data_IF_615790074973
#
_entry.id   IF_615790074973
#
_cell.length_a   1.000
_cell.length_b   1.000
_cell.length_c   1.000
_cell.angle_alpha   90.00
_cell.angle_beta   90.00
_cell.angle_gamma   90.00
#
_symmetry.space_group_name_H-M   'P 1'
#
loop_
_entity.id
_entity.type
_entity.pdbx_description
1 polymer ?
#
# COMPACT_ATOMS: atom_id res chain seq x y z
N UNK A 1 -9.43 -31.00 11.59
CA UNK A 1 -10.09 -31.33 11.15
C UNK A 1 -10.52 -30.57 10.21
N UNK A 2 -10.17 -29.71 9.37
CA UNK A 2 -10.91 -29.45 8.03
C UNK A 2 -10.45 -28.51 7.19
N UNK A 3 -9.44 -29.30 6.31
CA UNK A 3 -9.00 -28.87 5.45
C UNK A 3 -9.97 -28.76 3.71
N UNK A 4 -10.35 -27.63 3.91
CA UNK A 4 -10.83 -27.02 3.25
C UNK A 4 -9.35 -26.15 1.53
N UNK A 5 -9.54 -27.65 1.17
CA UNK A 5 -8.70 -27.17 0.06
C UNK A 5 -9.43 -26.58 -0.97
N UNK A 6 -9.25 -25.40 -1.20
CA UNK A 6 -9.76 -24.18 -1.87
C UNK A 6 -9.52 -24.84 -3.23
N UNK A 7 -10.44 -25.28 -3.49
CA UNK A 7 -10.67 -25.46 -5.19
C UNK A 7 -10.40 -24.46 -6.04
N UNK A 8 -9.40 -24.54 -7.32
CA UNK A 8 -8.97 -23.52 -7.95
C UNK A 8 -10.21 -22.97 -8.86
N UNK A 9 -10.47 -22.01 -8.87
CA UNK A 9 -11.48 -21.55 -9.65
C UNK A 9 -10.84 -22.07 -11.37
N UNK A 10 -11.81 -23.35 -11.93
CA UNK A 10 -11.68 -24.02 -13.50
C UNK A 10 -11.16 -21.93 -14.18
N UNK A 11 -10.04 -22.40 -14.47
CA UNK A 11 -9.65 -21.20 -15.91
C UNK A 11 -10.92 -21.45 -16.79
N UNK A 12 -11.45 -20.54 -16.84
CA UNK A 12 -12.62 -19.78 -17.60
C UNK A 12 -11.41 -20.04 -19.39
N UNK A 13 -12.05 -19.93 -20.29
CA UNK A 13 -11.91 -20.12 -21.56
C UNK A 13 -11.19 -19.14 -21.95
N UNK A 14 -11.92 -17.97 -21.58
CA UNK A 14 -11.23 -16.63 -21.72
C UNK A 14 -9.75 -16.57 -20.82
N UNK A 15 -9.21 -16.91 -20.00
CA UNK A 15 -7.73 -17.16 -19.69
C UNK A 15 -6.76 -17.16 -20.26
N UNK A 16 -6.85 -18.46 -20.96
CA UNK A 16 -6.30 -18.76 -21.95
C UNK A 16 -6.07 -17.76 -22.87
N UNK A 17 -7.16 -17.75 -23.83
CA UNK A 17 -7.34 -16.64 -25.06
C UNK A 17 -6.37 -14.82 -24.47
N UNK A 18 -6.79 -14.87 -23.46
CA UNK A 18 -5.62 -13.46 -22.74
C UNK A 18 -4.35 -14.01 -23.06
N UNK A 19 -4.34 -14.97 -21.89
CA UNK A 19 -2.48 -15.53 -21.96
C UNK A 19 -2.06 -15.51 -23.82
N UNK A 20 -2.65 -16.22 -24.19
CA UNK A 20 -1.88 -15.91 -26.05
C UNK A 20 -2.12 -14.51 -26.57
N UNK A 21 -3.34 -13.41 -26.13
CA UNK A 21 -3.18 -12.48 -26.85
C UNK A 21 -1.25 -11.46 -25.96
N UNK A 22 -1.85 -11.68 -24.58
CA UNK A 22 -0.36 -11.26 -24.39
C UNK A 22 0.85 -11.43 -24.30
N UNK A 23 1.18 -13.23 -24.77
CA UNK A 23 2.24 -13.82 -25.26
C UNK A 23 2.60 -12.91 -26.36
N UNK A 24 1.24 -12.66 -27.37
CA UNK A 24 1.89 -12.60 -28.70
C UNK A 24 2.21 -10.73 -28.76
N UNK A 25 1.49 -10.34 -27.99
CA UNK A 25 1.83 -8.52 -28.40
C UNK A 25 3.96 -8.63 -27.18
N UNK A 26 3.91 -9.25 -26.66
CA UNK A 26 5.40 -9.26 -25.86
C UNK A 26 6.03 -9.97 -27.44
N UNK A 27 6.11 -10.88 -28.01
CA UNK A 27 6.79 -11.17 -28.90
C UNK A 27 6.80 -10.45 -30.11
N UNK A 28 5.45 -9.52 -30.72
CA UNK A 28 5.53 -8.35 -31.34
C UNK A 28 6.92 -7.34 -30.81
N UNK A 29 6.84 -6.73 -29.66
CA UNK A 29 7.69 -6.08 -28.92
C UNK A 29 8.79 -6.51 -28.50
N UNK A 30 9.37 -7.49 -29.37
CA UNK A 30 10.60 -8.46 -29.29
C UNK A 30 11.28 -8.37 -27.86
N UNK A 31 10.45 -8.83 -26.90
CA UNK A 31 10.66 -9.14 -25.62
C UNK A 31 10.53 -10.45 -24.99
N UNK A 32 11.24 -10.54 -23.97
CA UNK A 32 11.21 -12.59 -23.73
C UNK A 32 10.68 -12.53 -22.12
N UNK A 33 9.95 -13.49 -21.50
CA UNK A 33 9.56 -14.23 -20.50
C UNK A 33 10.71 -15.01 -20.28
N UNK A 34 10.95 -14.67 -18.74
CA UNK A 34 10.97 -15.48 -18.10
C UNK A 34 10.51 -16.67 -16.86
N UNK A 35 10.45 -17.69 -18.07
CA UNK A 35 10.17 -19.46 -17.99
C UNK A 35 10.13 -19.18 -15.86
N UNK A 36 11.10 -19.03 -15.21
CA UNK A 36 11.00 -19.24 -13.98
C UNK A 36 10.39 -18.41 -13.01
N UNK A 37 10.07 -16.93 -13.67
CA UNK A 37 9.58 -15.86 -12.49
C UNK A 37 8.46 -15.78 -13.24
N UNK A 38 7.91 -16.56 -13.97
CA UNK A 38 6.05 -16.29 -14.63
C UNK A 38 5.53 -17.47 -13.75
N UNK A 39 4.53 -17.04 -13.32
CA UNK A 39 3.34 -17.60 -12.97
C UNK A 39 2.14 -17.26 -13.31
N UNK A 40 1.41 -18.61 -13.64
CA UNK A 40 0.39 -18.19 -14.49
C UNK A 40 -1.14 -19.00 -13.11
N UNK A 41 -2.18 -18.91 -13.21
CA UNK A 41 -3.30 -18.91 -12.83
C UNK A 41 -2.97 -19.47 -11.05
N UNK A 42 -2.60 -18.46 -10.74
CA UNK A 42 -2.37 -17.97 -9.60
C UNK A 42 -3.52 -17.61 -8.47
N UNK A 43 -3.82 -18.05 -7.30
CA UNK A 43 -4.90 -17.34 -6.80
C UNK A 43 -4.37 -16.02 -6.10
N UNK A 44 -3.35 -15.82 -6.15
CA UNK A 44 -2.35 -14.80 -5.02
C UNK A 44 -1.18 -14.67 -5.79
N UNK A 45 -1.13 -13.34 -5.90
CA UNK A 45 0.69 -13.20 -6.69
C UNK A 45 1.41 -11.89 -6.19
N UNK A 46 2.48 -12.00 -5.84
CA UNK A 46 2.97 -10.96 -5.43
C UNK A 46 4.18 -10.02 -6.34
N UNK A 47 3.34 -9.01 -6.43
CA UNK A 47 3.52 -8.01 -7.55
C UNK A 47 4.28 -6.62 -6.87
N UNK A 48 5.36 -6.63 -6.83
CA UNK A 48 6.07 -4.96 -6.58
C UNK A 48 5.98 -5.21 -4.93
N UNK A 49 6.51 -6.06 -4.17
CA UNK A 49 6.09 -5.99 -2.75
C UNK A 49 4.61 -5.88 -2.49
N UNK A 50 3.53 -6.15 -3.25
CA UNK A 50 2.55 -6.43 -2.76
C UNK A 50 1.80 -7.60 -3.00
N UNK A 51 0.78 -8.28 -2.14
CA UNK A 51 0.32 -9.41 -2.45
C UNK A 51 -0.92 -9.21 -2.82
N UNK A 52 -1.40 -9.14 -4.23
CA UNK A 52 -2.87 -9.27 -4.58
C UNK A 52 -3.22 -10.79 -5.37
N UNK A 53 -4.61 -10.59 -5.11
CA UNK A 53 -5.76 -11.70 -5.56
C UNK A 53 -7.09 -10.97 -5.48
N UNK A 54 -7.98 -11.81 -5.28
CA UNK A 54 -9.49 -11.37 -5.46
C UNK A 54 -10.32 -10.64 -4.59
N UNK A 55 -9.50 -10.14 -3.45
CA UNK A 55 -9.62 -9.29 -2.62
C UNK A 55 -9.09 -7.89 -2.96
N UNK A 56 -8.56 -7.56 -3.68
CA UNK A 56 -7.37 -6.38 -4.52
C UNK A 56 -6.00 -6.57 -3.69
N UNK A 57 -5.40 -5.49 -2.85
CA UNK A 57 -4.38 -5.56 -3.02
C UNK A 57 -3.99 -5.38 -1.34
N UNK A 58 -2.64 -6.46 -1.04
CA UNK A 58 -2.41 -6.06 0.63
C UNK A 58 -0.55 -5.62 0.38
N UNK A 59 -0.31 -4.75 1.45
CA UNK A 59 1.36 -5.27 2.06
C UNK A 59 1.53 -6.32 2.01
N UNK A 60 3.21 -7.12 1.10
CA UNK A 60 3.86 -7.91 1.85
C UNK A 60 4.15 -7.93 3.22
N UNK A 61 3.49 -9.33 3.77
CA UNK A 61 3.74 -9.77 5.53
C UNK A 61 5.64 -9.51 5.33
N UNK A 62 6.00 -10.11 4.76
CA UNK A 62 7.60 -10.38 5.27
C UNK A 62 7.95 -8.90 5.46
N UNK A 63 7.26 -7.69 4.51
CA UNK A 63 7.96 -6.16 4.68
C UNK A 63 7.28 -5.64 5.51
N UNK A 64 5.92 -5.96 6.06
CA UNK A 64 5.64 -5.87 7.20
C UNK A 64 5.83 -5.82 8.59
N UNK A 65 6.14 -7.22 8.48
CA UNK A 65 7.25 -7.66 9.70
C UNK A 65 8.51 -7.02 9.87
N UNK A 66 9.23 -7.02 8.62
CA UNK A 66 10.71 -6.31 8.55
C UNK A 66 10.62 -4.54 9.22
N UNK A 67 8.85 -3.54 8.65
CA UNK A 67 9.06 -2.42 9.12
C UNK A 67 8.77 -2.54 10.90
N UNK A 68 7.86 -3.28 11.51
CA UNK A 68 7.47 -3.75 12.27
C UNK A 68 8.68 -3.94 13.33
N UNK A 69 9.65 -4.71 12.67
CA UNK A 69 11.02 -5.14 13.65
C UNK A 69 11.90 -4.18 13.99
N UNK A 70 11.63 -2.78 12.81
CA UNK A 70 12.63 -1.53 12.83
C UNK A 70 12.69 -1.17 14.13
N UNK A 71 13.86 -0.65 14.69
CA UNK A 71 13.39 0.25 16.06
C UNK A 71 14.91 1.75 15.20
N UNK A 72 13.51 2.37 14.73
CA UNK A 72 14.20 4.05 15.08
C UNK A 72 14.29 4.49 16.50
N UNK A 73 15.33 4.62 16.81
CA UNK A 73 15.75 4.74 18.39
C UNK A 73 16.33 6.16 18.18
N UNK A 74 16.18 6.96 19.73
CA UNK A 74 17.05 8.35 19.41
C UNK A 74 18.38 8.63 19.19
N UNK A 75 18.97 7.55 18.28
CA UNK A 75 20.49 7.73 18.18
C UNK A 75 20.90 8.09 16.50
N UNK A 76 20.19 8.44 15.38
CA UNK A 76 20.22 8.44 14.39
C UNK A 76 18.79 9.38 13.06
N UNK A 77 19.36 10.14 12.96
CA UNK A 77 18.38 10.52 11.94
C UNK A 77 18.18 9.74 10.61
N UNK A 78 19.30 9.06 10.18
CA UNK A 78 19.62 8.05 8.68
C UNK A 78 18.31 7.00 9.63
N UNK A 79 18.18 6.63 10.51
CA UNK A 79 17.68 5.68 11.03
C UNK A 79 16.08 5.61 11.02
N UNK A 80 15.42 6.80 11.47
CA UNK A 80 14.17 7.71 11.22
C UNK A 80 14.16 8.09 9.69
N UNK A 81 14.97 8.29 8.47
CA UNK A 81 15.30 8.50 7.15
C UNK A 81 14.95 7.05 6.96
N UNK A 82 15.22 5.62 6.89
CA UNK A 82 15.56 4.73 6.75
C UNK A 82 13.90 4.17 6.77
N UNK A 83 13.42 4.44 8.34
CA UNK A 83 12.09 4.04 8.86
C UNK A 83 11.09 4.80 7.93
N UNK A 84 11.19 5.97 7.92
CA UNK A 84 10.07 6.37 6.90
C UNK A 84 10.35 6.50 5.80
N UNK A 85 11.63 6.25 4.80
CA UNK A 85 11.35 5.44 3.67
C UNK A 85 10.44 4.38 2.98
N UNK A 86 10.61 3.24 3.81
CA UNK A 86 9.91 2.19 4.38
C UNK A 86 8.51 2.31 4.60
N UNK A 87 8.00 3.32 5.51
CA UNK A 87 6.47 3.89 5.87
C UNK A 87 5.82 4.37 4.64
N UNK A 88 6.48 5.04 3.65
CA UNK A 88 5.88 5.81 2.86
C UNK A 88 5.90 5.37 1.45
N UNK A 89 6.43 4.24 1.04
CA UNK A 89 6.27 3.05 0.26
C UNK A 89 4.50 2.57 0.68
N UNK A 90 4.24 2.31 2.03
CA UNK A 90 3.00 1.46 1.76
C UNK A 90 2.21 2.75 2.49
N UNK A 91 2.39 4.13 2.46
CA UNK A 91 1.42 5.16 2.69
C UNK A 91 0.02 5.18 2.43
N UNK A 92 0.02 4.55 1.19
CA UNK A 92 -1.56 4.27 0.62
C UNK A 92 -2.30 3.10 1.43
N UNK A 93 -1.56 2.80 2.35
CA UNK A 93 -2.58 2.29 3.19
C UNK A 93 -2.55 2.04 4.46
N UNK A 94 -2.23 3.41 4.97
CA UNK A 94 -2.18 4.06 6.45
C UNK A 94 -2.75 5.04 5.86
N UNK A 95 -4.20 5.78 6.72
CA UNK A 95 -4.71 6.48 7.01
C UNK A 95 -3.92 7.67 7.74
N UNK A 96 -4.09 9.01 7.36
CA UNK A 96 -3.95 10.02 8.04
C UNK A 96 -2.28 10.17 7.90
N UNK A 97 -1.70 9.65 6.62
CA UNK A 97 -0.50 9.07 6.98
C UNK A 97 0.92 10.27 7.39
N UNK A 98 0.24 11.45 7.11
CA UNK A 98 1.00 12.65 6.63
C UNK A 98 0.99 13.05 8.66
N UNK A 99 -0.16 13.06 8.90
CA UNK A 99 -0.62 13.72 10.16
C UNK A 99 0.25 12.74 11.36
N UNK A 100 0.17 11.60 11.14
CA UNK A 100 0.95 10.90 11.68
C UNK A 100 2.36 10.65 11.56
N UNK A 101 3.15 10.97 10.32
CA UNK A 101 4.70 10.74 10.66
C UNK A 101 4.88 12.12 10.16
N UNK A 102 4.45 12.95 10.74
CA UNK A 102 4.81 14.64 10.85
C UNK A 102 5.83 14.88 11.91
N UNK A 103 5.32 14.20 12.85
CA UNK A 103 6.63 14.61 14.17
C UNK A 103 8.39 14.09 13.84
N UNK A 104 8.36 12.88 13.07
CA UNK A 104 9.41 12.63 12.30
C UNK A 104 9.72 13.17 11.73
N UNK A 105 8.88 13.35 10.67
CA UNK A 105 9.61 14.64 9.58
C UNK A 105 10.05 16.14 10.49
N UNK A 106 9.36 16.45 10.73
CA UNK A 106 10.20 18.15 11.76
C UNK A 106 11.45 17.08 12.41
N UNK A 107 11.65 15.97 12.51
CA UNK A 107 13.34 15.74 13.53
C UNK A 107 13.78 15.85 11.84
N UNK A 108 13.61 15.82 10.95
CA UNK A 108 14.64 15.62 9.64
C UNK A 108 14.86 17.17 8.88
N UNK A 109 14.42 18.34 9.34
CA UNK A 109 14.18 19.29 8.94
C UNK A 109 15.48 19.75 9.32
N UNK A 110 16.01 20.97 7.73
CA UNK A 110 17.85 21.30 8.17
C UNK A 110 17.83 22.14 8.84
N UNK A 111 18.76 22.54 10.21
CA UNK A 111 19.20 23.65 10.61
C UNK A 111 18.05 22.87 12.78
N UNK A 112 17.38 22.22 13.05
CA UNK A 112 16.56 21.28 13.96
C UNK A 112 17.87 20.69 14.66
N UNK A 113 18.09 20.55 15.81
CA UNK A 113 18.75 19.60 16.71
C UNK A 113 18.00 18.39 16.90
N UNK A 114 18.62 17.57 16.87
CA UNK A 114 17.93 16.48 16.88
C UNK A 114 17.57 15.41 18.09
N UNK A 115 16.33 15.97 18.52
CA UNK A 115 15.90 15.36 19.88
C UNK A 115 14.82 14.63 19.63
N UNK A 116 14.96 13.56 20.41
CA UNK A 116 14.24 12.44 20.73
C UNK A 116 12.82 12.79 21.90
N UNK A 117 11.42 12.72 21.43
CA UNK A 117 10.48 13.06 22.24
C UNK A 117 9.87 11.75 22.45
N UNK A 118 8.66 11.77 23.55
CA UNK A 118 7.40 10.95 23.50
C UNK A 118 6.56 10.82 22.38
N UNK A 119 6.88 12.20 21.38
CA UNK A 119 5.66 12.07 20.07
C UNK A 119 6.40 11.25 19.04
N UNK A 120 7.63 11.30 19.32
CA UNK A 120 8.24 10.52 17.72
C UNK A 120 7.87 8.97 17.99
N UNK A 121 7.96 8.56 19.24
CA UNK A 121 7.58 7.47 19.82
C UNK A 121 6.60 6.52 19.71
N UNK A 122 5.80 7.77 19.63
CA UNK A 122 4.00 7.64 19.41
C UNK A 122 3.67 7.54 17.89
N UNK A 123 4.49 8.17 17.34
CA UNK A 123 4.17 8.46 15.68
C UNK A 123 4.99 7.08 15.00
N UNK A 124 5.94 6.54 15.56
CA UNK A 124 6.64 5.12 15.07
C UNK A 124 5.64 3.64 15.68
N UNK A 125 5.07 4.03 16.46
CA UNK A 125 4.02 3.17 17.15
C UNK A 125 2.77 2.91 16.35
N UNK A 126 2.13 4.12 16.39
CA UNK A 126 0.90 4.72 15.50
C UNK A 126 1.40 4.14 13.90
N UNK A 127 2.52 4.20 13.21
CA UNK A 127 2.57 4.24 11.81
C UNK A 127 2.83 2.53 11.74
N UNK A 128 3.40 1.55 12.92
CA UNK A 128 3.61 0.44 12.64
C UNK A 128 2.29 -0.64 12.34
N UNK A 129 1.89 -0.15 13.74
CA UNK A 129 -0.10 -0.36 14.14
C UNK A 129 -0.91 -0.28 12.95
N UNK A 130 -0.87 0.71 11.77
CA UNK A 130 -1.70 1.13 11.09
C UNK A 130 -1.30 0.19 9.74
N UNK A 131 -0.15 -0.29 9.53
CA UNK A 131 0.51 -1.53 8.49
C UNK A 131 0.17 -2.71 8.90
N UNK A 132 0.27 -3.14 10.48
CA UNK A 132 -0.17 -4.41 11.28
C UNK A 132 -1.44 -4.86 10.88
N UNK A 133 -2.52 -3.40 10.66
CA UNK A 133 -4.09 -3.89 10.72
C UNK A 133 -4.62 -3.02 9.50
N UNK A 134 -3.88 -2.92 9.03
CA UNK A 134 -4.55 -2.36 7.37
C UNK A 134 -5.34 -3.20 6.63
N UNK A 135 -6.66 -3.26 6.28
CA UNK A 135 -7.32 -3.67 5.58
C UNK A 135 -6.53 -3.84 4.20
N UNK A 136 -7.47 -5.06 3.18
CA UNK A 136 -7.29 -4.72 1.57
C UNK A 136 -7.58 -3.54 1.12
N UNK A 137 -6.99 -3.10 0.19
CA UNK A 137 -7.48 -1.98 -1.13
C UNK A 137 -8.42 -2.65 -2.42
N UNK A 138 -9.34 -2.47 -2.18
CA UNK A 138 -10.17 -3.32 -3.21
C UNK A 138 -9.48 -2.91 -4.15
N UNK A 139 -9.27 -3.48 -5.57
CA UNK A 139 -9.27 -3.06 -6.87
C UNK A 139 -10.44 -2.21 -7.51
N UNK A 140 -10.07 -0.84 -8.06
CA UNK A 140 -10.86 -0.01 -8.59
C UNK A 140 -11.60 -0.31 -9.76
N UNK A 141 -12.99 -0.26 -9.88
CA UNK A 141 -14.37 -0.87 -10.66
C UNK A 141 -14.14 0.64 -11.64
N UNK A 142 -13.89 0.76 -13.02
CA UNK A 142 -13.80 1.14 -13.96
C UNK A 142 -14.47 1.22 -15.18
N UNK A 143 -15.81 1.06 -14.52
CA UNK A 143 -16.89 0.56 -15.59
C UNK A 143 -17.89 2.40 -15.60
N UNK A 144 -18.52 2.28 -16.76
CA UNK A 144 -19.25 3.38 -17.24
C UNK A 144 -20.68 4.03 -16.02
N UNK A 145 -20.69 4.81 -15.31
CA UNK A 145 -21.13 4.73 -14.51
C UNK A 145 -21.19 4.27 -13.00
N UNK A 146 -19.99 4.04 -13.03
CA UNK A 146 -19.01 3.17 -11.35
C UNK A 146 -18.74 5.13 -10.83
N UNK A 147 -19.23 5.36 -9.23
CA UNK A 147 -18.77 6.53 -8.66
C UNK A 147 -17.69 6.28 -7.96
N UNK A 148 -17.30 7.44 -7.84
CA UNK A 148 -15.71 7.14 -7.07
C UNK A 148 -16.27 8.39 -6.21
N UNK A 149 -16.03 8.30 -4.61
CA UNK A 149 -15.78 9.10 -3.55
C UNK A 149 -14.43 9.62 -2.95
N UNK A 150 -14.15 10.80 -2.95
CA UNK A 150 -13.12 11.59 -2.78
C UNK A 150 -13.88 11.94 -0.99
N UNK A 151 -13.15 11.28 -0.18
CA UNK A 151 -13.38 12.19 1.39
C UNK A 151 -11.75 13.14 1.71
N UNK A 152 -11.78 14.30 1.99
CA UNK A 152 -10.67 14.74 2.35
C UNK A 152 -10.78 15.17 3.52
N UNK A 153 -9.70 15.17 4.32
CA UNK A 153 -9.53 15.80 5.31
C UNK A 153 -8.37 16.73 5.75
N UNK A 154 -8.26 17.69 6.22
CA UNK A 154 -7.18 19.49 5.93
C UNK A 154 -7.05 19.50 7.60
N UNK A 155 -5.85 19.30 7.76
CA UNK A 155 -5.01 20.01 8.88
C UNK A 155 -3.94 20.98 8.66
N UNK A 156 -3.60 22.04 9.93
CA UNK A 156 -2.56 22.86 9.39
C UNK A 156 -0.91 22.07 9.30
N UNK A 157 -1.51 21.18 9.32
CA UNK A 157 0.02 20.29 8.80
C UNK A 157 0.24 19.44 7.66
N UNK A 158 -1.15 18.89 7.14
CA UNK A 158 -0.89 18.17 6.10
C UNK A 158 -2.92 17.90 5.63
N UNK A 159 -2.49 17.32 4.27
CA UNK A 159 -4.11 16.77 3.64
C UNK A 159 -4.24 15.68 3.75
N UNK A 160 -4.65 15.03 4.29
CA UNK A 160 -5.45 13.49 4.35
C UNK A 160 -6.51 13.41 2.87
N UNK A 161 -6.51 12.64 2.68
CA UNK A 161 -7.29 11.69 1.72
C UNK A 161 -8.12 10.35 1.48
N UNK A 162 -9.60 9.76 1.12
CA UNK A 162 -9.18 8.08 0.79
C UNK A 162 -9.81 8.16 -0.16
N UNK A 163 -9.52 7.65 -1.13
CA UNK A 163 -10.72 6.92 -2.68
C UNK A 163 -11.30 5.65 -2.40
N UNK A 164 -12.51 5.52 -2.57
CA UNK A 164 -13.76 4.58 -1.95
C UNK A 164 -14.66 4.82 -3.18
N UNK A 165 -15.11 3.35 -3.55
CA UNK A 165 -16.03 2.95 -4.25
C UNK A 165 -17.12 2.24 -3.80
N UNK A 166 -18.49 1.84 -3.85
CA UNK A 166 -19.56 1.39 -3.22
C UNK A 166 -19.69 -0.29 -4.43
N UNK A 167 -20.09 -0.87 -3.41
CA UNK A 167 -20.25 -3.04 -3.95
C UNK A 167 -21.33 -2.33 -4.18
N UNK A 168 -22.46 -3.68 -4.62
CA UNK A 168 -23.58 -3.95 -5.46
C UNK A 168 -24.54 -3.97 -4.19
N UNK A 169 -23.89 -4.17 -2.65
CA UNK A 169 -24.89 -3.68 -1.60
C UNK A 169 -24.73 -2.30 -1.30
N UNK A 170 -24.04 -1.73 -1.81
CA UNK A 170 -23.82 0.05 -1.40
C UNK A 170 -22.92 0.26 -0.12
N UNK A 171 -21.76 -0.90 0.10
CA UNK A 171 -20.97 -0.68 1.01
C UNK A 171 -19.81 0.06 0.56
N UNK A 172 -19.13 1.14 0.96
CA UNK A 172 -18.12 1.49 0.61
C UNK A 172 -17.22 0.93 1.26
N UNK A 173 -15.78 0.36 0.39
CA UNK A 173 -14.76 0.09 0.31
C UNK A 173 -13.61 1.07 0.08
N UNK A 174 -12.59 1.13 0.75
CA UNK A 174 -11.42 2.23 0.09
C UNK A 174 -10.71 1.45 -1.30
N UNK A 175 -10.25 2.06 -1.85
CA UNK A 175 -9.55 1.96 -2.98
C UNK A 175 -7.98 2.44 -2.73
N UNK A 176 -7.46 3.33 -1.91
CA UNK A 176 -6.31 3.95 -1.93
C UNK A 176 -6.22 5.43 -0.63
N UNK A 177 -5.73 5.21 0.32
CA UNK A 177 -5.49 6.19 1.20
C UNK A 177 -4.28 7.05 0.06
N UNK A 178 -4.46 8.49 0.61
CA UNK A 178 -3.43 9.75 0.46
C UNK A 178 -3.22 9.99 1.54
N UNK A 179 -2.20 11.34 1.49
CA UNK A 179 -1.82 12.47 2.28
C UNK A 179 -0.85 12.87 2.07
N UNK A 180 -0.75 14.20 2.22
CA UNK A 180 0.60 15.11 1.56
C UNK A 180 0.79 16.27 3.16
N UNK A 181 1.87 16.58 3.41
CA UNK A 181 2.71 17.26 4.14
C UNK A 181 2.58 18.39 4.21
N UNK A 182 2.04 19.44 4.25
CA UNK A 182 1.97 21.23 3.83
C UNK A 182 3.44 21.64 4.39
N UNK A 183 3.88 21.97 3.30
CA UNK A 183 5.26 23.70 4.12
C UNK A 183 4.52 24.92 4.03
N UNK A 184 5.20 25.66 5.08
CA UNK A 184 5.30 26.63 5.78
C UNK A 184 4.82 27.63 5.12
N UNK A 185 5.21 27.11 3.28
CA UNK A 185 4.78 28.28 2.23
C UNK A 185 3.26 27.59 1.46
N UNK A 186 2.78 26.64 1.81
CA UNK A 186 1.34 26.52 1.42
C UNK A 186 0.08 26.63 2.57
#
# INVERSE_FOLDING_TARGET
>A
QDARAGRMPAIRGDTHRRLREGAAKVEDARLTFSGEKSAFGQSEIMVVEHLCGPYGRKPSLAKVEAISAMKPDCSSVTKVRRFLGACTFYHIWIPHYAHVAEPLYRLLKKGRRFEWLDEHTESVRKLKEALATTPALRKAVYEKGTLVYITVDTSPTGIGWVVNQEDEDGIRFPIRFGAKVLSEQQ
#
